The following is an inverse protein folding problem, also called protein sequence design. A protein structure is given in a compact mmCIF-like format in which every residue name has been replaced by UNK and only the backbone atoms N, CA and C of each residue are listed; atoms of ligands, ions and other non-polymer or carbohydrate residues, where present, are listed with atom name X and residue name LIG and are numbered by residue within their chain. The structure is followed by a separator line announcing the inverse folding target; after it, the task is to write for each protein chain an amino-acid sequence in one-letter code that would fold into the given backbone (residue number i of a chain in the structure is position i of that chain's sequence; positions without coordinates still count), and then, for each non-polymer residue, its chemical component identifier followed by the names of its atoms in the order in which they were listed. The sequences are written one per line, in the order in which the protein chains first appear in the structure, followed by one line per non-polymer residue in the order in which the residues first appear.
data_IF_913013021418
#
_entry.id   IF_913013021418
#
_cell.length_a   1.000
_cell.length_b   1.000
_cell.length_c   1.000
_cell.angle_alpha   90.00
_cell.angle_beta   90.00
_cell.angle_gamma   90.00
#
_symmetry.space_group_name_H-M   'P 1'
#
loop_
_entity.id
_entity.type
_entity.pdbx_description
1 polymer ?
#
# COMPACT_ATOMS: atom_id res chain seq x y z
N UNK A 1 21.56 17.45 23.34
CA UNK A 1 19.70 17.50 23.02
C UNK A 1 19.38 16.32 21.98
N UNK A 2 18.56 15.57 22.51
CA UNK A 2 18.11 14.78 21.40
C UNK A 2 16.48 15.37 21.02
N UNK A 3 16.02 15.30 19.86
CA UNK A 3 15.18 15.90 19.20
C UNK A 3 14.11 14.53 19.34
N UNK A 4 13.13 14.76 19.36
CA UNK A 4 12.51 14.11 19.51
C UNK A 4 11.76 13.23 17.99
N UNK A 5 11.37 12.03 17.41
CA UNK A 5 10.84 12.03 15.90
C UNK A 5 9.68 12.08 15.92
N UNK A 6 9.09 12.63 14.85
CA UNK A 6 7.86 12.83 15.07
C UNK A 6 7.29 12.19 13.68
N UNK A 7 6.12 11.30 14.45
CA UNK A 7 5.15 10.42 13.72
C UNK A 7 4.18 10.95 13.40
N UNK A 8 3.97 11.02 12.31
CA UNK A 8 3.18 11.83 11.29
C UNK A 8 2.15 10.82 10.85
N UNK A 9 0.88 10.60 11.66
CA UNK A 9 -0.24 10.10 11.40
C UNK A 9 -1.19 11.00 10.82
N UNK A 10 -1.36 10.95 9.57
CA UNK A 10 -2.56 11.39 8.78
C UNK A 10 -3.15 11.30 8.71
N UNK A 11 -4.05 10.70 9.12
CA UNK A 11 -5.63 10.69 8.93
C UNK A 11 -6.63 11.79 8.47
N UNK A 12 -7.18 11.35 7.54
CA UNK A 12 -8.16 12.30 6.85
C UNK A 12 -9.80 11.64 6.99
N UNK A 13 -10.28 12.05 7.44
CA UNK A 13 -11.90 11.67 7.58
C UNK A 13 -12.51 12.66 6.82
N UNK A 14 -13.04 12.69 5.89
CA UNK A 14 -14.86 13.04 5.31
C UNK A 14 -15.75 12.72 5.17
N UNK A 15 -16.67 13.26 5.14
CA UNK A 15 -18.34 12.71 5.61
C UNK A 15 -19.29 11.93 4.81
N UNK A 16 -20.52 11.77 5.80
CA UNK A 16 -21.09 10.80 4.87
C UNK A 16 -22.21 11.24 3.92
N UNK A 17 -22.66 10.38 3.11
CA UNK A 17 -23.50 10.67 2.72
C UNK A 17 -23.87 8.78 2.22
N UNK A 18 -24.72 8.20 2.49
CA UNK A 18 -25.69 7.07 2.17
C UNK A 18 -26.34 7.00 0.84
N UNK A 19 -25.66 6.79 0.53
CA UNK A 19 -26.19 6.34 -0.84
C UNK A 19 -25.14 5.50 -2.06
N UNK A 20 -25.19 4.45 -2.39
CA UNK A 20 -24.56 3.18 -3.28
C UNK A 20 -23.30 2.71 -2.34
N UNK A 21 -23.41 1.19 -1.63
CA UNK A 21 -21.61 0.91 -1.08
C UNK A 21 -20.66 0.85 -2.33
N UNK A 22 -20.47 1.90 -2.71
CA UNK A 22 -18.67 1.67 -3.88
C UNK A 22 -17.95 1.45 -2.67
N UNK A 23 -16.56 0.98 -3.87
CA UNK A 23 -15.36 0.32 -2.73
C UNK A 23 -15.09 1.98 -2.00
N UNK A 24 -14.47 1.33 -0.43
CA UNK A 24 -13.88 1.96 -0.02
C UNK A 24 -12.45 2.21 0.02
N UNK A 25 -12.37 3.62 -0.32
CA UNK A 25 -10.63 3.60 -0.51
C UNK A 25 -9.86 2.79 0.81
N UNK A 26 -8.75 2.08 0.26
CA UNK A 26 -7.58 1.69 1.40
C UNK A 26 -6.86 2.09 2.02
N UNK A 27 -6.95 2.14 3.42
CA UNK A 27 -6.03 3.04 3.81
C UNK A 27 -4.81 3.06 3.60
N UNK A 28 -3.75 4.01 3.57
CA UNK A 28 -2.86 4.10 2.78
C UNK A 28 -1.52 4.15 4.46
N UNK A 29 -0.88 3.80 4.72
CA UNK A 29 0.51 3.78 6.15
C UNK A 29 1.60 3.78 5.18
N UNK A 30 2.39 5.08 5.04
CA UNK A 30 3.54 5.41 5.07
C UNK A 30 4.51 5.03 6.34
N UNK A 31 5.43 4.51 6.32
CA UNK A 31 6.65 4.28 7.13
C UNK A 31 7.92 4.25 6.54
N UNK A 32 8.26 5.42 6.94
CA UNK A 32 10.18 5.90 6.85
C UNK A 32 11.01 5.54 7.84
N UNK A 33 10.44 4.56 8.77
CA UNK A 33 11.40 3.90 9.41
C UNK A 33 11.56 2.52 9.42
N UNK A 34 12.71 2.27 8.28
CA UNK A 34 13.25 1.12 7.59
C UNK A 34 13.65 0.02 8.44
N UNK A 35 13.42 -0.06 9.93
CA UNK A 35 13.58 -1.28 11.19
C UNK A 35 12.94 -2.16 11.05
N UNK A 36 11.73 -2.58 10.40
CA UNK A 36 11.07 -3.27 10.36
C UNK A 36 11.08 -4.07 8.94
N UNK A 37 12.01 -4.00 8.15
CA UNK A 37 12.12 -4.16 7.02
C UNK A 37 12.34 -6.01 6.70
N UNK A 38 12.82 -6.37 7.69
CA UNK A 38 13.41 -7.73 7.73
C UNK A 38 12.53 -8.49 8.33
N UNK A 39 11.27 -7.94 9.00
CA UNK A 39 10.22 -9.04 9.69
C UNK A 39 9.40 -8.45 8.18
N UNK A 40 8.98 -7.61 7.77
CA UNK A 40 7.93 -7.67 6.03
C UNK A 40 8.49 -8.80 5.35
N UNK A 41 9.56 -8.96 5.08
CA UNK A 41 10.16 -9.89 4.17
C UNK A 41 10.16 -11.00 4.05
N UNK A 42 9.94 -11.44 5.73
CA UNK A 42 9.64 -12.83 6.01
C UNK A 42 7.83 -12.98 6.01
N UNK A 43 7.17 -11.87 5.86
CA UNK A 43 5.25 -12.51 5.42
C UNK A 43 5.17 -13.57 4.31
N UNK A 44 4.77 -13.92 4.29
CA UNK A 44 3.74 -15.19 2.74
C UNK A 44 3.14 -14.11 1.83
N UNK A 45 3.55 -13.97 0.86
CA UNK A 45 3.34 -13.42 -0.27
C UNK A 45 1.62 -13.60 -0.75
N UNK A 46 1.28 -12.77 -0.47
CA UNK A 46 -0.68 -12.66 -0.93
C UNK A 46 -1.34 -11.14 -1.54
N UNK A 47 -0.44 -10.83 -2.65
CA UNK A 47 -0.35 -9.94 -3.50
C UNK A 47 -0.08 -10.12 -4.35
N UNK A 48 0.28 -8.62 -4.85
CA UNK A 48 0.83 -8.00 -6.63
C UNK A 48 0.81 -7.12 -7.05
N UNK A 49 2.07 -6.39 -7.59
CA UNK A 49 1.74 -5.41 -8.13
C UNK A 49 2.20 -5.83 -9.48
N UNK A 50 0.60 -5.31 -10.30
CA UNK A 50 0.66 -5.54 -12.05
C UNK A 50 1.66 -4.37 -12.69
N UNK A 51 1.84 -3.31 -12.00
CA UNK A 51 2.48 -2.37 -12.42
C UNK A 51 2.97 -1.31 -11.35
N UNK A 52 4.79 -0.83 -12.38
CA UNK A 52 5.07 -0.11 -11.41
C UNK A 52 5.73 1.02 -12.24
N UNK A 53 5.64 2.29 -12.12
CA UNK A 53 6.59 3.42 -12.59
C UNK A 53 7.21 4.13 -11.71
N UNK A 54 8.73 4.16 -11.75
CA UNK A 54 9.02 5.30 -11.33
C UNK A 54 9.82 6.47 -11.84
N UNK A 55 9.67 7.77 -11.37
CA UNK A 55 10.03 8.71 -12.34
C UNK A 55 9.86 10.08 -11.71
N UNK A 56 9.43 11.01 -12.19
CA UNK A 56 9.09 12.23 -11.06
C UNK A 56 8.35 11.93 -9.80
N UNK A 57 6.95 11.16 -10.25
CA UNK A 57 6.40 10.20 -8.86
C UNK A 57 6.51 8.96 -9.03
N UNK A 58 6.27 7.96 -8.20
CA UNK A 58 5.77 6.52 -8.03
C UNK A 58 4.56 6.07 -8.23
N UNK A 59 4.21 5.54 -8.96
CA UNK A 59 2.85 4.57 -9.51
C UNK A 59 3.01 2.90 -9.16
N UNK A 60 2.29 2.56 -8.49
CA UNK A 60 1.98 1.04 -8.42
C UNK A 60 0.38 0.83 -8.38
N UNK A 61 0.34 0.09 -8.85
CA UNK A 61 -0.80 -0.68 -9.33
C UNK A 61 -0.70 -2.18 -8.84
N UNK A 62 -2.05 -2.61 -8.51
CA UNK A 62 -1.94 -4.25 -7.98
C UNK A 62 -3.47 -4.58 -7.43
N UNK A 63 -3.13 -5.52 -6.48
CA UNK A 63 -4.13 -6.28 -5.44
C UNK A 63 -3.12 -6.63 -4.42
N UNK A 64 -4.04 -6.90 -3.47
CA UNK A 64 -3.58 -8.06 -2.14
C UNK A 64 -5.03 -8.41 -1.20
N UNK A 65 -4.73 -9.20 -0.45
CA UNK A 65 -5.69 -9.85 0.69
C UNK A 65 -5.94 -8.41 1.73
N UNK A 66 -7.44 -7.80 0.38
CA UNK A 66 -7.80 -6.73 1.14
C UNK A 66 -9.23 -7.20 1.15
N UNK A 67 -10.14 -6.83 2.10
CA UNK A 67 -11.37 -6.43 2.62
C UNK A 67 -11.20 -5.24 2.19
N UNK A 68 -12.42 -4.95 1.19
CA UNK A 68 -13.60 -3.78 1.22
C UNK A 68 -15.25 -3.49 1.83
N UNK A 69 -15.04 -2.49 2.67
CA UNK A 69 -16.45 -2.40 3.05
C UNK A 69 -16.44 -1.85 4.19
N UNK A 70 -17.30 -1.04 4.84
CA UNK A 70 -17.86 -0.48 5.93
C UNK A 70 -17.26 -1.09 7.00
N UNK A 71 -15.78 -0.18 7.88
CA UNK A 71 -15.59 -0.83 9.06
C UNK A 71 -14.25 -1.78 9.06
N UNK A 72 -14.30 -2.34 8.08
CA UNK A 72 -12.77 -4.04 7.96
C UNK A 72 -11.95 -2.87 6.79
N UNK A 73 -11.63 -1.64 6.50
CA UNK A 73 -11.04 -1.18 5.60
C UNK A 73 -9.36 -1.31 5.85
N UNK A 74 -9.12 -3.05 4.77
CA UNK A 74 -7.62 -3.13 5.07
C UNK A 74 -6.59 -2.16 4.56
N UNK A 75 -5.69 -2.15 5.27
CA UNK A 75 -4.39 -0.98 4.93
C UNK A 75 -3.30 -1.43 4.45
N UNK A 76 -3.22 -0.79 3.05
CA UNK A 76 -1.37 -0.74 2.69
C UNK A 76 -0.92 -0.18 3.03
N UNK A 77 0.27 -0.80 3.53
CA UNK A 77 1.62 0.05 4.26
C UNK A 77 2.90 -0.07 3.51
N UNK A 78 3.35 0.96 3.21
CA UNK A 78 4.55 1.46 2.29
C UNK A 78 5.61 1.74 3.22
N UNK A 79 6.76 0.90 3.50
CA UNK A 79 7.99 1.02 4.12
C UNK A 79 9.04 1.61 3.16
N UNK A 80 8.96 2.49 3.34
CA UNK A 80 10.19 3.71 1.87
C UNK A 80 10.52 4.91 2.71
N UNK A 81 11.98 5.38 2.28
CA UNK A 81 12.94 6.15 2.33
C UNK A 81 12.49 7.18 1.04
N UNK A 82 11.76 7.30 0.64
CA UNK A 82 10.86 8.30 -0.41
C UNK A 82 10.77 9.31 0.32
N UNK A 83 10.96 10.83 -0.49
CA UNK A 83 10.51 12.05 -0.06
C UNK A 83 9.07 12.04 -0.40
N UNK A 84 8.34 11.48 -0.01
CA UNK A 84 6.74 11.44 -0.28
C UNK A 84 6.23 12.50 0.87
N UNK A 85 5.82 13.76 -0.39
CA UNK A 85 4.94 14.66 0.12
C UNK A 85 3.47 14.41 0.22
N UNK A 86 2.65 13.99 -0.15
CA UNK A 86 1.86 13.22 -0.56
C UNK A 86 1.32 11.89 -1.57
N UNK A 87 0.10 11.35 -0.90
CA UNK A 87 -0.25 9.85 -1.58
C UNK A 87 -1.38 10.09 -1.99
N UNK A 88 -1.85 9.43 -3.10
CA UNK A 88 -3.36 9.52 -4.00
C UNK A 88 -3.33 7.83 -4.13
N UNK A 89 -4.55 7.82 -3.99
CA UNK A 89 -5.10 6.19 -3.94
C UNK A 89 -6.76 5.93 -4.51
N UNK A 90 -6.54 4.76 -4.83
CA UNK A 90 -8.05 4.87 -5.51
C UNK A 90 -8.33 3.20 -5.43
N UNK A 91 -9.40 3.05 -5.17
CA UNK A 91 -9.64 0.93 -5.09
C UNK A 91 -10.15 0.91 -6.94
N UNK A 92 -9.73 -0.40 -7.39
CA UNK A 92 -9.65 -0.71 -8.31
C UNK A 92 -10.18 -2.36 -8.20
N UNK A 93 -11.92 -2.10 -9.16
CA UNK A 93 -12.37 -3.27 -8.51
C UNK A 93 -11.45 -4.61 -9.63
N UNK A 94 -11.61 -6.03 -9.01
CA UNK A 94 -10.46 -7.13 -9.67
C UNK A 94 -11.45 -8.35 -9.58
N UNK A 95 -12.63 -8.42 -10.35
CA UNK A 95 -13.57 -9.70 -10.31
C UNK A 95 -12.55 -10.97 -10.41
N UNK A 96 -11.76 -10.68 -11.89
CA UNK A 96 -10.73 -11.33 -12.22
C UNK A 96 -9.77 -12.34 -11.02
N UNK A 97 -9.35 -11.41 -9.63
CA UNK A 97 -8.75 -12.02 -8.95
C UNK A 97 -9.82 -12.28 -7.53
N UNK A 98 -10.79 -11.90 -7.99
CA UNK A 98 -12.00 -12.78 -6.65
C UNK A 98 -12.42 -14.58 -7.27
N UNK A 99 -12.89 -14.23 -8.93
CA UNK A 99 -12.52 -15.65 -9.24
C UNK A 99 -11.84 -16.71 -9.26
N UNK A 100 -11.00 -16.00 -9.71
CA UNK A 100 -9.19 -16.95 -9.83
C UNK A 100 -8.64 -17.36 -8.20
N UNK A 101 -9.28 -16.60 -6.94
CA UNK A 101 -8.82 -16.89 -5.75
C UNK A 101 -10.39 -17.48 -5.23
N UNK A 102 -11.06 -17.18 -5.53
CA UNK A 102 -12.16 -18.09 -5.28
C UNK A 102 -12.96 -17.06 -3.96
N UNK A 103 -12.23 -16.36 -4.03
CA UNK A 103 -13.07 -15.15 -2.65
C UNK A 103 -13.69 -14.04 -3.39
N UNK A 104 -14.42 -13.91 -2.93
CA UNK A 104 -16.12 -12.76 -3.84
C UNK A 104 -15.66 -11.60 -2.64
N UNK A 105 -14.79 -11.66 -1.45
CA UNK A 105 -14.44 -10.16 -0.66
C UNK A 105 -13.65 -9.77 -1.29
N UNK A 106 -12.29 -10.29 -2.45
CA UNK A 106 -11.58 -9.61 -3.40
C UNK A 106 -12.12 -8.84 -4.28
N UNK A 107 -13.43 -8.90 -4.40
CA UNK A 107 -14.12 -8.37 -5.64
C UNK A 107 -12.98 -6.25 -6.01
N UNK A 108 -13.41 -5.86 -4.86
CA UNK A 108 -12.07 -4.60 -4.70
C UNK A 108 -10.80 -4.59 -3.95
N UNK A 109 -10.30 -5.88 -3.78
CA UNK A 109 -8.89 -5.64 -3.59
C UNK A 109 -7.93 -4.91 -4.09
N UNK A 110 -8.55 -4.60 -4.96
CA UNK A 110 -7.63 -3.63 -5.88
C UNK A 110 -6.88 -2.25 -5.42
N UNK A 111 -5.96 -1.60 -6.06
CA UNK A 111 -5.32 -0.29 -5.95
C UNK A 111 -4.73 0.55 -7.17
N UNK A 112 -4.54 1.62 -7.21
CA UNK A 112 -3.57 2.21 -7.44
C UNK A 112 -3.63 3.27 -7.02
N UNK A 113 -2.29 3.32 -6.47
CA UNK A 113 -1.54 4.46 -5.47
C UNK A 113 -0.55 5.42 -6.21
N UNK A 114 -0.42 6.27 -5.87
CA UNK A 114 0.47 7.16 -6.48
C UNK A 114 1.00 8.08 -5.41
N UNK A 115 2.72 7.83 -5.57
CA UNK A 115 3.71 8.65 -4.34
C UNK A 115 3.47 9.66 -4.89
N UNK A 116 3.29 10.73 -4.74
CA UNK A 116 4.05 12.50 -4.66
C UNK A 116 5.14 12.78 -3.95
N UNK A 117 6.29 12.99 -5.01
CA UNK A 117 7.45 13.54 -4.18
C UNK A 117 7.92 15.04 -4.35
N UNK A 118 8.49 15.11 -3.23
CA UNK A 118 9.13 16.44 -3.02
C UNK A 118 10.53 16.45 -2.12
N UNK A 119 11.53 16.86 -2.87
CA UNK A 119 11.52 17.18 -4.61
C UNK A 119 11.28 16.05 -5.60
N UNK A 120 10.74 16.63 -6.34
CA UNK A 120 10.26 15.47 -7.48
C UNK A 120 11.38 15.13 -8.11
N UNK A 121 11.01 13.44 -8.34
CA UNK A 121 12.17 12.82 -8.86
C UNK A 121 12.61 11.40 -7.83
N UNK A 122 12.72 10.37 -8.64
CA UNK A 122 12.76 9.54 -7.46
C UNK A 122 14.49 9.49 -7.74
N UNK A 123 15.07 9.66 -5.85
CA UNK A 123 16.44 9.06 -5.50
C UNK A 123 17.03 7.72 -6.44
N UNK A 124 18.27 7.90 -6.64
CA UNK A 124 18.98 6.46 -6.69
C UNK A 124 19.34 5.94 -5.63
N UNK A 125 18.62 4.49 -5.77
CA UNK A 125 18.84 3.59 -4.80
C UNK A 125 17.62 4.08 -3.88
N UNK A 126 16.57 3.47 -3.56
CA UNK A 126 15.74 3.68 -2.60
C UNK A 126 15.53 2.48 -2.32
N UNK A 127 14.56 2.37 -1.13
CA UNK A 127 13.25 1.44 -0.51
C UNK A 127 11.73 1.74 -0.68
N UNK A 128 11.55 0.62 -1.35
CA UNK A 128 9.61 0.69 -1.11
C UNK A 128 9.38 -0.79 -1.17
N UNK A 129 9.16 -1.26 0.14
CA UNK A 129 8.38 -2.55 0.74
C UNK A 129 6.96 -2.40 0.87
N UNK A 130 6.14 -2.98 -0.04
CA UNK A 130 4.50 -2.64 -0.23
C UNK A 130 3.94 -4.06 1.17
N UNK A 131 3.29 -4.08 2.37
CA UNK A 131 2.34 -5.12 2.58
C UNK A 131 0.84 -4.91 2.93
N UNK A 132 -0.01 -5.49 2.89
CA UNK A 132 -1.45 -5.49 3.11
C UNK A 132 -1.30 -5.78 4.85
N UNK A 133 -2.15 -5.21 5.38
CA UNK A 133 -2.43 -5.32 7.44
C UNK A 133 -4.11 -4.79 7.02
N UNK A 134 -4.93 -6.70 7.28
CA UNK A 134 -6.32 -6.51 6.96
C UNK A 134 -6.75 -7.49 8.26
N UNK A 135 -7.66 -6.59 8.45
CA UNK A 135 -8.71 -7.52 9.94
C UNK A 135 -9.01 -8.64 9.98
N UNK A 136 -9.17 -9.30 8.65
CA UNK A 136 -10.02 -10.19 8.12
C UNK A 136 -9.04 -11.43 7.65
N UNK A 137 -8.20 -11.07 6.86
CA UNK A 137 -6.66 -11.74 6.04
C UNK A 137 -6.01 -11.88 6.78
N UNK A 138 -5.08 -10.89 7.70
CA UNK A 138 -4.26 -10.58 8.00
C UNK A 138 -2.70 -9.82 7.54
N UNK A 139 -1.75 -9.56 8.11
CA UNK A 139 -0.44 -9.51 7.14
C UNK A 139 -0.10 -10.02 6.23
N UNK A 140 0.04 -9.87 4.96
CA UNK A 140 1.00 -9.64 4.18
C UNK A 140 1.82 -9.12 3.25
N UNK A 141 3.05 -9.65 2.61
CA UNK A 141 3.83 -8.83 1.98
C UNK A 141 3.19 -9.10 0.78
N UNK A 142 3.28 -7.76 -0.50
CA UNK A 142 2.51 -7.49 -1.92
C UNK A 142 4.03 -8.43 -2.67
N UNK A 143 3.27 -9.43 -3.45
CA UNK A 143 4.52 -10.23 -4.15
C UNK A 143 5.65 -8.77 -5.25
N UNK A 144 6.75 -9.43 -5.00
CA UNK A 144 8.12 -9.12 -5.73
C UNK A 144 8.02 -8.10 -7.11
N UNK A 145 7.15 -7.77 -7.34
CA UNK A 145 7.63 -6.52 -8.70
C UNK A 145 9.32 -6.61 -8.78
N UNK A 146 10.15 -7.30 -9.90
CA UNK A 146 11.20 -7.09 -9.47
C UNK A 146 11.80 -5.74 -9.37
N UNK A 147 10.92 -4.93 -10.27
CA UNK A 147 11.19 -3.14 -10.22
C UNK A 147 10.79 -2.52 -9.18
N UNK A 148 10.24 -3.26 -8.58
CA UNK A 148 10.01 -2.65 -6.69
C UNK A 148 10.77 -3.10 -5.75
N UNK A 149 12.06 -1.60 -5.42
CA UNK A 149 12.70 -2.07 -4.69
C UNK A 149 12.59 -2.59 -3.53
N UNK A 150 12.37 -3.93 -2.93
CA UNK A 150 12.21 -4.28 -1.23
C UNK A 150 13.63 -5.17 -1.27
N UNK A 151 15.13 -4.36 -0.42
CA UNK A 151 15.77 -4.64 -0.55
C UNK A 151 15.98 -5.51 0.93
N UNK A 152 16.74 -6.68 0.51
CA UNK A 152 17.10 -7.36 2.17
C UNK A 152 18.15 -6.73 3.01
N UNK A 153 18.14 -6.13 4.30
CA UNK A 153 19.09 -6.05 4.74
C UNK A 153 19.89 -7.06 5.35
N UNK A 154 20.69 -6.73 4.69
CA UNK A 154 22.15 -7.25 4.80
C UNK A 154 22.36 -7.61 6.20
#
# INVERSE_FOLDING_TARGET
MRRPAATALLTVCFHASACFAGPVEPIIAINSNLREIAALQKLTIAGHIDKFTAGQDVVLEGWGKLSSGDGNGGMIQLDTDLPVSRVEVEAVARPDVAGTVGDPGLAYSGFRIRLVLDPAGVPEGYTLCVSTNDPLYGRFRMHDNPKVPCPVQR
#
